data_IF_826137580135
#
_entry.id   IF_826137580135
#
_cell.length_a   1.000
_cell.length_b   1.000
_cell.length_c   1.000
_cell.angle_alpha   90.00
_cell.angle_beta   90.00
_cell.angle_gamma   90.00
#
_symmetry.space_group_name_H-M   'P 1'
#
loop_
_entity.id
_entity.type
_entity.pdbx_description
1 polymer ?
#
# COMPACT_ATOMS: atom_id res chain seq x y z
N UNK A 1 1.11 -10.29 -9.24
CA UNK A 1 2.65 -10.28 -9.21
C UNK A 1 2.93 -12.02 -8.48
N UNK A 2 4.02 -12.13 -8.18
CA UNK A 2 4.19 -13.43 -7.37
C UNK A 2 4.00 -13.79 -6.08
N UNK A 3 3.87 -12.69 -5.16
CA UNK A 3 3.59 -12.75 -4.19
C UNK A 3 1.86 -12.64 -3.89
N UNK A 4 0.84 -12.30 -4.96
CA UNK A 4 -0.16 -12.34 -5.57
C UNK A 4 -1.20 -14.08 -5.36
N UNK A 5 -0.38 -14.80 -5.73
CA UNK A 5 -0.46 -16.19 -5.98
C UNK A 5 -0.80 -16.99 -4.69
N UNK A 6 0.16 -16.84 -3.58
CA UNK A 6 -0.15 -17.26 -2.77
C UNK A 6 -1.75 -17.25 -1.67
N UNK A 7 -1.40 -15.79 -1.47
CA UNK A 7 -3.12 -15.75 -0.46
C UNK A 7 -4.45 -16.13 -1.91
N UNK A 8 -4.21 -15.35 -3.12
CA UNK A 8 -5.07 -16.32 -3.65
C UNK A 8 -5.69 -17.77 -3.85
N UNK A 9 -4.36 -18.47 -3.48
CA UNK A 9 -4.81 -19.85 -3.12
C UNK A 9 -5.62 -20.30 -1.85
N UNK A 10 -5.01 -19.57 -1.01
CA UNK A 10 -5.51 -19.90 0.28
C UNK A 10 -6.93 -19.49 0.37
N UNK A 11 -7.35 -18.02 -0.25
CA UNK A 11 -8.81 -18.21 -0.43
C UNK A 11 -9.77 -19.08 -1.40
N UNK A 12 -9.20 -19.43 -2.20
CA UNK A 12 -9.97 -20.43 -3.33
C UNK A 12 -9.80 -22.52 -2.06
N UNK A 13 -9.41 -22.19 -1.38
CA UNK A 13 -9.41 -23.69 -0.73
C UNK A 13 -9.92 -23.31 0.79
N UNK A 14 -10.34 -22.36 1.12
CA UNK A 14 -10.65 -21.84 2.59
C UNK A 14 -9.92 -22.12 4.15
N UNK A 15 -8.36 -21.43 3.51
CA UNK A 15 -7.34 -21.78 4.63
C UNK A 15 -7.04 -20.46 4.63
N UNK A 16 -6.32 -20.21 6.14
CA UNK A 16 -5.78 -18.90 7.14
C UNK A 16 -4.86 -19.19 7.22
N UNK A 17 -3.91 -18.31 7.25
CA UNK A 17 -2.50 -18.65 7.81
C UNK A 17 -2.02 -17.04 9.01
N UNK A 18 -1.44 -17.55 9.89
CA UNK A 18 -0.84 -16.61 10.56
C UNK A 18 -0.20 -15.16 10.31
N UNK A 19 0.63 -15.35 9.15
CA UNK A 19 2.03 -14.85 8.61
C UNK A 19 1.23 -13.48 8.18
N UNK A 20 2.19 -12.27 8.22
CA UNK A 20 1.85 -11.00 8.15
C UNK A 20 2.68 -11.05 6.42
N UNK A 21 1.55 -11.07 5.63
CA UNK A 21 1.50 -10.92 3.97
C UNK A 21 1.78 -9.65 3.60
N UNK A 22 3.00 -9.68 2.82
CA UNK A 22 3.13 -8.13 1.76
C UNK A 22 1.69 -8.00 0.63
N UNK A 23 1.50 -9.51 0.65
CA UNK A 23 0.10 -9.69 -1.16
C UNK A 23 -1.42 -9.62 -0.50
N UNK A 24 -1.97 -9.23 -1.45
CA UNK A 24 -3.53 -9.33 -1.14
C UNK A 24 -4.35 -10.04 -2.26
N UNK A 25 -5.64 -10.35 -1.88
CA UNK A 25 -6.21 -11.55 -2.61
C UNK A 25 -6.10 -10.15 -4.42
N UNK A 26 -5.75 -11.21 -5.04
CA UNK A 26 -6.28 -10.27 -6.60
C UNK A 26 -7.72 -10.58 -6.79
N UNK A 27 -8.59 -9.71 -5.81
CA UNK A 27 -9.83 -9.22 -6.52
C UNK A 27 -10.27 -9.50 -7.95
N UNK A 28 -9.16 -8.54 -8.46
CA UNK A 28 -8.90 -8.58 -10.28
C UNK A 28 -9.78 -9.59 -11.23
N UNK A 29 -9.27 -10.70 -10.45
CA UNK A 29 -9.85 -12.56 -10.92
C UNK A 29 -11.30 -12.54 -10.40
N UNK A 30 -11.74 -12.55 -8.90
CA UNK A 30 -12.93 -12.97 -8.87
C UNK A 30 -14.00 -11.98 -10.12
N UNK A 31 -14.45 -12.80 -10.76
CA UNK A 31 -15.74 -12.25 -11.77
C UNK A 31 -16.66 -12.21 -10.76
N UNK A 32 -18.10 -11.48 -11.14
CA UNK A 32 -19.25 -10.70 -10.85
C UNK A 32 -19.57 -12.06 -9.79
N UNK A 33 -19.75 -12.65 -10.05
CA UNK A 33 -20.55 -13.78 -9.38
C UNK A 33 -19.59 -14.72 -7.43
N UNK A 34 -18.53 -14.19 -7.72
CA UNK A 34 -17.57 -14.41 -6.54
C UNK A 34 -17.46 -13.80 -5.45
N UNK A 35 -17.89 -12.53 -6.02
CA UNK A 35 -17.42 -11.11 -5.23
C UNK A 35 -18.12 -11.46 -3.66
N UNK A 36 -18.23 -11.43 -2.18
CA UNK A 36 -18.74 -11.24 -1.20
C UNK A 36 -19.34 -9.84 -1.36
N UNK A 37 -20.79 -9.84 -0.67
CA UNK A 37 -22.31 -8.69 -0.80
C UNK A 37 -21.03 -7.51 -0.54
N UNK A 38 -20.34 -7.64 0.47
CA UNK A 38 -19.30 -6.40 0.83
C UNK A 38 -18.63 -5.34 0.03
N UNK A 39 -18.12 -6.60 -0.60
CA UNK A 39 -17.34 -5.65 -2.17
C UNK A 39 -18.37 -5.24 -2.80
N UNK A 40 -19.62 -5.63 -3.32
CA UNK A 40 -20.89 -4.50 -4.16
C UNK A 40 -20.91 -3.58 -3.73
N UNK A 41 -21.09 -3.59 -2.42
CA UNK A 41 -21.08 -2.25 -1.58
C UNK A 41 -20.61 -0.56 -2.10
N UNK A 42 -19.30 -0.61 -2.23
CA UNK A 42 -18.45 0.11 -2.07
C UNK A 42 -17.97 -0.11 -3.87
N UNK A 43 -17.90 1.06 -4.54
CA UNK A 43 -17.33 1.68 -6.23
C UNK A 43 -15.64 1.52 -6.08
N UNK A 44 -15.16 1.91 -4.48
CA UNK A 44 -13.66 2.31 -4.65
C UNK A 44 -13.35 1.34 -4.39
N UNK A 45 -13.57 0.06 -4.18
CA UNK A 45 -13.06 -1.25 -3.42
C UNK A 45 -11.39 -1.14 -4.58
N UNK A 46 -11.65 -1.33 -5.78
CA UNK A 46 -10.75 -1.77 -6.11
C UNK A 46 -9.64 -0.63 -6.44
N UNK A 47 -10.24 0.77 -6.23
CA UNK A 47 -9.12 1.73 -6.30
C UNK A 47 -8.00 1.68 -4.90
N UNK A 48 -9.21 1.03 -3.81
CA UNK A 48 -8.04 1.41 -2.45
C UNK A 48 -7.38 0.38 -2.38
N UNK A 49 -7.88 -0.98 -3.19
CA UNK A 49 -6.46 -1.97 -3.49
C UNK A 49 -5.31 -1.59 -4.24
N UNK A 50 -5.67 -1.07 -5.40
CA UNK A 50 -4.84 -0.50 -6.21
C UNK A 50 -3.54 0.44 -5.52
N UNK A 51 -4.50 1.69 -4.60
CA UNK A 51 -3.47 1.98 -3.84
C UNK A 51 -2.58 1.67 -3.44
N UNK A 52 -3.06 0.88 -2.11
CA UNK A 52 -2.55 -0.40 -1.39
C UNK A 52 -1.19 -0.82 -1.74
N UNK A 53 -1.58 -1.81 -3.24
CA UNK A 53 -0.81 -2.46 -3.89
C UNK A 53 0.96 -1.18 -4.48
N UNK A 54 0.38 -0.23 -4.93
CA UNK A 54 1.28 0.76 -5.43
C UNK A 54 2.32 1.43 -4.01
N UNK A 55 1.85 1.57 -2.92
CA UNK A 55 2.10 1.88 -1.46
C UNK A 55 3.08 0.66 -1.19
N UNK A 56 2.57 -0.11 -1.68
CA UNK A 56 4.01 -1.57 -0.65
C UNK A 56 4.68 -2.28 -1.50
N UNK A 57 4.24 -2.01 -2.87
CA UNK A 57 5.01 -2.97 -4.20
C UNK A 57 6.92 -2.16 -4.36
N UNK A 58 7.05 -3.30 -3.63
CA UNK A 58 9.25 -3.50 -4.17
C UNK A 58 9.71 -2.35 -4.88
N UNK A 59 8.87 -2.59 -5.93
CA UNK A 59 9.09 -1.94 -7.37
C UNK A 59 7.89 -0.66 -7.87
N UNK A 60 7.44 -0.09 -6.60
CA UNK A 60 6.05 0.86 -6.87
C UNK A 60 6.68 1.87 -7.05
N UNK A 61 6.04 2.69 -7.22
CA UNK A 61 6.48 4.39 -7.57
C UNK A 61 7.39 5.03 -6.25
N UNK A 62 6.76 4.50 -5.03
CA UNK A 62 7.14 5.14 -3.90
C UNK A 62 8.30 4.17 -3.38
N UNK A 63 8.20 3.13 -3.90
CA UNK A 63 9.85 2.66 -3.53
C UNK A 63 10.57 3.07 -4.40
N UNK A 64 10.48 3.61 -5.97
CA UNK A 64 11.86 3.86 -6.79
C UNK A 64 11.86 5.18 -6.42
N UNK A 65 11.10 5.79 -5.99
CA UNK A 65 11.27 7.27 -5.31
C UNK A 65 12.24 7.85 -3.94
N UNK A 66 11.79 6.78 -3.23
CA UNK A 66 12.75 6.78 -1.44
C UNK A 66 14.20 6.09 -2.08
N UNK A 67 14.44 4.87 -3.09
CA UNK A 67 15.61 4.50 -3.52
C UNK A 67 16.32 5.85 -3.82
N UNK A 68 15.68 6.34 -5.03
CA UNK A 68 16.46 7.65 -6.12
C UNK A 68 17.35 8.38 -4.85
N UNK A 69 16.27 8.97 -3.92
CA UNK A 69 16.30 10.20 -3.19
C UNK A 69 17.21 9.18 -1.97
N UNK A 70 17.60 7.92 -1.21
CA UNK A 70 18.09 8.02 -1.04
C UNK A 70 19.88 7.60 -1.21
N UNK A 71 20.32 7.17 -2.90
CA UNK A 71 21.10 7.39 -3.01
C UNK A 71 21.52 8.45 -3.95
N UNK A 72 20.90 9.69 -3.87
CA UNK A 72 21.30 10.98 -3.52
C UNK A 72 21.83 11.44 -2.24
N UNK A 73 21.31 10.91 -1.67
CA UNK A 73 21.56 11.43 -0.23
C UNK A 73 23.04 10.68 0.20
N UNK A 74 23.36 9.49 -0.19
CA UNK A 74 24.94 9.23 0.32
C UNK A 74 25.75 9.49 -0.82
N UNK A 75 25.37 9.79 -1.93
CA UNK A 75 26.31 10.51 -2.90
C UNK A 75 26.86 11.98 -2.11
N UNK A 76 25.92 12.60 -1.59
CA UNK A 76 26.43 13.52 -0.60
C UNK A 76 27.69 13.87 -0.21
N UNK A 77 28.44 15.19 -0.21
CA UNK A 77 29.47 15.34 1.02
C UNK A 77 29.24 16.28 1.18
N UNK A 78 28.12 17.20 1.78
CA UNK A 78 28.36 17.99 2.70
C UNK A 78 28.75 17.97 3.96
N UNK A 79 29.40 18.84 4.42
CA UNK A 79 29.73 18.84 6.25
C UNK A 79 28.84 18.39 7.17
N UNK A 80 29.00 17.42 7.71
CA UNK A 80 28.66 16.52 9.19
C UNK A 80 27.59 15.57 8.58
N UNK A 81 27.55 15.46 7.13
CA UNK A 81 26.55 14.64 6.75
C UNK A 81 24.95 14.99 6.88
N UNK A 82 25.21 16.84 6.73
CA UNK A 82 23.89 17.57 6.78
C UNK A 82 23.29 17.00 5.69
N UNK A 83 23.20 16.99 4.24
CA UNK A 83 22.13 16.22 3.27
C UNK A 83 21.55 14.64 3.38
N UNK A 84 22.85 14.20 3.77
CA UNK A 84 22.20 12.66 4.11
C UNK A 84 21.79 12.91 5.31
N UNK A 85 21.48 13.23 6.47
CA UNK A 85 20.34 12.87 7.55
C UNK A 85 19.47 13.37 7.52
N UNK A 86 19.32 15.06 6.57
CA UNK A 86 18.20 15.88 6.08
C UNK A 86 17.41 14.79 5.20
N UNK A 87 17.84 14.22 4.53
CA UNK A 87 16.77 13.05 3.36
C UNK A 87 16.03 12.25 3.97
N UNK A 88 17.54 11.31 4.67
CA UNK A 88 17.10 10.27 5.44
C UNK A 88 15.90 9.90 6.84
N UNK A 89 15.99 11.32 7.31
CA UNK A 89 15.04 11.65 8.50
C UNK A 89 13.69 11.97 7.58
N UNK A 90 13.78 12.37 6.17
CA UNK A 90 12.68 12.59 5.80
C UNK A 90 11.84 11.35 4.83
N UNK A 91 12.91 10.29 4.70
CA UNK A 91 12.39 9.05 3.93
C UNK A 91 11.31 8.28 5.15
N UNK A 92 12.31 8.02 6.13
CA UNK A 92 11.83 7.54 7.45
C UNK A 92 10.62 8.21 7.83
N UNK A 93 10.57 9.53 7.92
CA UNK A 93 9.04 9.59 8.16
C UNK A 93 8.02 9.37 7.45
N UNK A 94 8.24 9.47 6.27
CA UNK A 94 7.27 8.74 4.48
C UNK A 94 7.20 7.78 4.98
N UNK A 95 8.50 6.61 5.57
CA UNK A 95 7.83 5.41 5.79
C UNK A 95 7.32 4.96 6.43
N UNK A 96 7.17 5.92 7.89
CA UNK A 96 6.05 5.49 8.84
C UNK A 96 4.67 6.00 8.88
N UNK A 97 4.70 6.69 7.97
CA UNK A 97 2.87 7.55 7.34
C UNK A 97 3.24 6.42 6.38
N UNK A 98 3.65 5.89 5.61
CA UNK A 98 3.09 4.42 4.71
C UNK A 98 2.28 3.70 5.13
N UNK A 99 3.29 3.02 6.46
CA UNK A 99 3.20 1.79 7.08
C UNK A 99 1.55 2.08 7.77
N UNK A 100 1.55 3.11 8.42
CA UNK A 100 -0.18 3.27 8.81
C UNK A 100 -0.85 3.37 7.94
N UNK A 101 -0.85 4.18 6.84
CA UNK A 101 -1.68 4.50 5.87
C UNK A 101 -2.24 2.83 5.19
N UNK A 102 -0.98 1.84 5.19
CA UNK A 102 -1.26 0.70 4.54
C UNK A 102 -2.30 -0.10 5.44
N UNK A 103 -1.79 0.34 6.78
CA UNK A 103 -2.37 -0.33 7.44
C UNK A 103 -3.92 -0.26 7.68
N UNK A 104 -4.28 1.03 7.24
CA UNK A 104 -5.70 1.54 7.42
C UNK A 104 -6.44 0.51 6.01
N UNK A 105 -5.72 0.42 4.92
CA UNK A 105 -6.36 -0.04 3.39
C UNK A 105 -6.51 -1.05 3.86
N UNK A 106 -5.44 -1.90 4.43
CA UNK A 106 -5.38 -3.48 4.43
C UNK A 106 -6.76 -3.98 5.35
N UNK A 107 -6.80 -2.90 6.43
CA UNK A 107 -7.62 -3.53 7.15
C UNK A 107 -9.05 -3.66 7.03
N UNK A 108 -9.21 -2.21 6.10
CA UNK A 108 -10.68 -2.22 5.08
C UNK A 108 -10.95 -3.07 4.20
N UNK A 109 -9.83 -3.66 3.44
CA UNK A 109 -9.71 -4.55 2.61
C UNK A 109 -9.81 -6.32 3.05
N UNK A 110 -9.55 -6.32 3.87
CA UNK A 110 -9.60 -7.91 4.87
C UNK A 110 -10.77 -7.87 5.13
N UNK A 111 -11.46 -6.79 6.22
CA UNK A 111 -12.49 -6.58 6.96
C UNK A 111 -13.79 -6.78 5.24
N UNK A 112 -13.87 -6.40 4.33
CA UNK A 112 -14.44 -6.56 3.38
C UNK A 112 -14.24 -8.16 2.91
N UNK A 113 -13.53 -8.60 2.17
CA UNK A 113 -13.12 -9.80 2.00
C UNK A 113 -13.24 -10.84 2.92
N UNK A 114 -13.21 -11.20 4.22
CA UNK A 114 -13.03 -12.21 4.88
C UNK A 114 -14.33 -11.84 6.08
N UNK A 115 -14.45 -10.58 6.66
CA UNK A 115 -15.01 -10.61 7.61
C UNK A 115 -16.41 -10.23 7.54
N UNK A 116 -17.15 -9.83 6.22
CA UNK A 116 -18.21 -9.39 5.97
C UNK A 116 -18.76 -7.85 6.25
N UNK A 117 -17.54 -6.96 6.66
CA UNK A 117 -17.39 -5.54 7.38
C UNK A 117 -17.33 -4.99 5.91
N UNK A 118 -18.46 -3.94 5.83
CA UNK A 118 -18.98 -3.13 4.62
C UNK A 118 -18.06 -1.62 5.01
N UNK A 119 -17.16 -1.13 4.24
CA UNK A 119 -16.92 0.45 4.22
C UNK A 119 -17.52 1.05 3.13
N UNK A 120 -17.74 2.20 3.75
CA UNK A 120 -18.48 3.80 2.69
C UNK A 120 -17.48 3.57 1.43
N UNK A 121 -17.68 4.35 0.02
CA UNK A 121 -17.31 5.13 -0.62
C UNK A 121 -16.31 6.59 -0.01
N UNK A 122 -16.90 7.04 0.88
CA UNK A 122 -16.25 8.19 1.54
C UNK A 122 -14.92 8.03 2.54
N UNK A 123 -15.44 6.59 3.21
CA UNK A 123 -14.23 5.90 4.15
C UNK A 123 -12.93 5.39 3.16
N UNK A 124 -13.40 4.73 2.06
CA UNK A 124 -12.29 4.57 0.78
C UNK A 124 -11.64 5.20 0.47
N UNK A 125 -12.15 6.56 -0.06
CA UNK A 125 -11.54 7.55 -0.84
C UNK A 125 -10.65 8.39 0.27
N UNK A 126 -11.08 8.69 1.35
CA UNK A 126 -10.32 9.43 2.63
C UNK A 126 -8.56 8.81 2.89
N UNK A 127 -8.63 7.46 2.67
CA UNK A 127 -7.69 6.27 2.74
C UNK A 127 -6.96 6.56 1.18
N UNK A 128 -7.70 6.26 0.50
CA UNK A 128 -6.60 6.63 -0.76
C UNK A 128 -5.97 8.12 -1.24
N UNK A 129 -6.89 9.51 -0.73
CA UNK A 129 -6.05 10.57 -0.80
C UNK A 129 -5.21 10.72 0.09
N UNK A 130 -5.11 10.44 1.25
CA UNK A 130 -3.81 9.95 2.00
C UNK A 130 -2.42 9.31 1.27
N UNK A 131 -3.02 8.48 0.70
CA UNK A 131 -2.00 6.86 -0.27
C UNK A 131 -1.30 8.35 -1.29
N UNK A 132 -2.30 8.70 -2.22
CA UNK A 132 -1.86 9.47 -3.07
C UNK A 132 -0.90 10.78 -2.87
N UNK A 133 -1.33 11.55 -1.20
CA UNK A 133 -0.27 12.55 -1.20
C UNK A 133 1.01 11.98 -0.74
N UNK A 134 0.80 10.84 -0.20
CA UNK A 134 2.60 10.01 -0.03
C UNK A 134 3.02 9.68 -1.14
N UNK A 135 2.11 9.39 -2.27
CA UNK A 135 3.12 9.06 -3.11
C UNK A 135 3.87 10.34 -3.87
N UNK A 136 3.15 11.73 -3.71
CA UNK A 136 3.15 13.03 -4.29
C UNK A 136 4.61 13.75 -3.61
N UNK A 137 4.52 13.66 -2.00
CA UNK A 137 5.44 13.76 -1.07
C UNK A 137 6.74 13.19 -1.40
N UNK A 138 7.15 11.48 -1.50
CA UNK A 138 7.89 10.70 -2.20
C UNK A 138 8.17 11.36 -3.23
N UNK A 139 7.59 11.19 -4.60
CA UNK A 139 7.89 12.02 -5.34
C UNK A 139 8.72 13.49 -5.43
N UNK A 140 8.36 14.38 -4.73
CA UNK A 140 8.76 15.66 -3.65
C UNK A 140 10.42 15.27 -3.34
N UNK A 141 10.52 14.62 -2.77
CA UNK A 141 12.08 14.40 -2.01
C UNK A 141 12.99 14.92 -3.08
N UNK A 142 14.21 15.37 -3.06
CA UNK A 142 15.09 15.49 -3.79
C UNK A 142 15.85 13.78 -4.51
N UNK A 143 16.04 14.48 -5.72
CA UNK A 143 16.42 13.09 -6.40
C UNK A 143 17.98 13.20 -7.03
#
# INVERSE_FOLDING_TARGET
DHTDVRPTILELVGLQDDYLHDGRVISEILEGYARPPALKKSTRFIALAQMYKQLNASFGEFAMAILKSSTKALASNDPDDATYSSIEGQIQSLTAQRDAVAAQMISLLNGAEFNGQTFSDAQAQSVIVQGQALLDQANALPH
#
